data_IF_504761056780
#
_entry.id   IF_504761056780
#
_cell.length_a   1.000
_cell.length_b   1.000
_cell.length_c   1.000
_cell.angle_alpha   90.00
_cell.angle_beta   90.00
_cell.angle_gamma   90.00
#
_symmetry.space_group_name_H-M   'P 1'
#
loop_
_entity.id
_entity.type
_entity.pdbx_description
1 polymer ?
#
# COMPACT_ATOMS: atom_id res chain seq x y z
N UNK A 1 -17.12 -16.03 -9.74
CA UNK A 1 -16.54 -16.96 -10.67
C UNK A 1 -16.19 -18.04 -9.94
N UNK A 2 -17.11 -18.75 -11.00
CA UNK A 2 -16.48 -20.78 -10.65
C UNK A 2 -16.03 -20.85 -11.80
N UNK A 3 -14.37 -21.03 -11.52
CA UNK A 3 -13.73 -22.28 -12.35
C UNK A 3 -13.80 -23.52 -11.91
N UNK A 4 -14.48 -23.92 -13.01
CA UNK A 4 -14.43 -25.34 -13.42
C UNK A 4 -13.48 -25.48 -13.52
N UNK A 5 -13.04 -26.38 -12.35
CA UNK A 5 -11.67 -27.17 -12.40
C UNK A 5 -11.61 -28.20 -13.34
N UNK A 6 -10.90 -28.26 -13.73
CA UNK A 6 -10.42 -29.42 -15.40
C UNK A 6 -10.76 -30.84 -14.89
N UNK A 7 -10.38 -30.93 -13.71
CA UNK A 7 -10.49 -32.13 -12.43
C UNK A 7 -12.39 -32.63 -12.74
N UNK A 8 -12.94 -32.05 -12.46
CA UNK A 8 -14.20 -32.02 -12.19
C UNK A 8 -15.27 -32.22 -13.62
N UNK A 9 -14.17 -32.37 -14.48
CA UNK A 9 -15.31 -32.76 -15.86
C UNK A 9 -14.68 -33.76 -16.04
N UNK A 10 -15.61 -35.13 -15.98
CA UNK A 10 -16.01 -36.10 -16.04
C UNK A 10 -15.18 -36.26 -17.86
N UNK A 11 -14.18 -37.64 -17.72
CA UNK A 11 -13.60 -38.11 -18.99
C UNK A 11 -14.36 -37.95 -20.22
N UNK A 12 -13.47 -36.40 -21.40
CA UNK A 12 -14.25 -36.29 -22.60
C UNK A 12 -13.73 -36.65 -23.55
N UNK A 13 -14.49 -37.72 -24.40
CA UNK A 13 -14.13 -38.42 -25.86
C UNK A 13 -13.53 -37.26 -26.51
N UNK A 14 -12.47 -37.96 -26.76
CA UNK A 14 -11.86 -37.50 -28.26
C UNK A 14 -12.31 -37.13 -29.11
N UNK A 15 -13.68 -36.60 -29.55
CA UNK A 15 -14.40 -35.80 -30.20
C UNK A 15 -15.14 -34.02 -29.55
N UNK A 16 -15.08 -34.71 -28.12
CA UNK A 16 -15.41 -33.69 -26.99
C UNK A 16 -14.11 -32.76 -26.50
N UNK A 17 -13.07 -33.27 -27.21
CA UNK A 17 -11.75 -32.34 -27.39
C UNK A 17 -11.53 -31.32 -28.52
N UNK A 18 -11.81 -32.45 -29.40
CA UNK A 18 -11.60 -31.87 -30.73
C UNK A 18 -12.90 -30.53 -31.25
N UNK A 19 -13.92 -30.54 -30.55
CA UNK A 19 -14.72 -29.49 -30.64
C UNK A 19 -14.60 -28.40 -30.21
N UNK A 20 -14.14 -28.68 -28.80
CA UNK A 20 -13.70 -27.57 -27.81
C UNK A 20 -12.98 -26.64 -28.29
N UNK A 21 -11.63 -27.53 -28.42
CA UNK A 21 -10.63 -26.76 -29.99
C UNK A 21 -10.82 -25.72 -31.20
N UNK A 22 -12.23 -26.51 -31.59
CA UNK A 22 -12.67 -25.62 -32.49
C UNK A 22 -13.43 -24.44 -32.49
N UNK A 23 -14.19 -24.95 -31.28
CA UNK A 23 -14.96 -23.70 -30.82
C UNK A 23 -13.86 -22.65 -29.91
N UNK A 24 -12.74 -22.72 -29.70
CA UNK A 24 -11.78 -22.25 -29.03
C UNK A 24 -10.84 -21.08 -30.15
N UNK A 25 -11.42 -21.62 -31.25
CA UNK A 25 -10.67 -21.03 -32.52
C UNK A 25 -9.23 -21.86 -32.65
N UNK A 26 -8.84 -22.79 -32.05
CA UNK A 26 -7.93 -23.77 -32.40
C UNK A 26 -6.83 -23.81 -31.37
N UNK A 27 -5.82 -24.53 -31.43
CA UNK A 27 -4.94 -25.33 -30.03
C UNK A 27 -4.10 -24.01 -29.72
N UNK A 28 -4.05 -22.81 -30.59
CA UNK A 28 -3.16 -22.15 -29.57
C UNK A 28 -3.67 -21.43 -27.94
N UNK A 29 -5.31 -20.81 -28.91
CA UNK A 29 -6.13 -20.38 -27.90
C UNK A 29 -6.40 -21.70 -26.81
N UNK A 30 -6.66 -23.00 -27.10
CA UNK A 30 -6.75 -23.93 -26.13
C UNK A 30 -5.55 -23.78 -25.25
N UNK A 31 -4.36 -24.47 -25.62
CA UNK A 31 -2.96 -24.02 -24.89
C UNK A 31 -3.08 -22.24 -24.07
N UNK A 32 -3.63 -21.76 -24.43
CA UNK A 32 -3.51 -20.07 -23.74
C UNK A 32 -4.22 -20.42 -22.51
N UNK A 33 -5.76 -20.96 -23.00
CA UNK A 33 -6.56 -21.27 -21.86
C UNK A 33 -5.93 -22.33 -20.81
N UNK A 34 -5.12 -23.00 -21.36
CA UNK A 34 -4.69 -24.30 -20.21
C UNK A 34 -3.70 -23.69 -19.50
N UNK A 35 -2.76 -22.81 -19.92
CA UNK A 35 -1.60 -21.79 -19.71
C UNK A 35 -2.00 -20.82 -18.39
N UNK A 36 -3.24 -20.73 -18.61
CA UNK A 36 -4.14 -19.56 -17.69
C UNK A 36 -3.86 -18.15 -18.53
N UNK A 37 -3.29 -17.94 -19.73
CA UNK A 37 -3.35 -16.98 -20.82
C UNK A 37 -4.46 -16.30 -20.87
N UNK A 38 -5.59 -17.09 -21.18
CA UNK A 38 -7.01 -16.69 -21.57
C UNK A 38 -7.96 -17.37 -20.40
N UNK A 39 -8.91 -16.59 -20.48
CA UNK A 39 -10.16 -17.24 -19.41
C UNK A 39 -11.34 -17.01 -20.15
N UNK A 40 -12.23 -18.16 -19.58
CA UNK A 40 -13.58 -18.13 -20.37
C UNK A 40 -14.38 -16.98 -19.32
N UNK A 41 -14.85 -15.95 -20.65
CA UNK A 41 -15.92 -15.39 -20.15
C UNK A 41 -17.40 -15.45 -20.31
N UNK A 42 -18.59 -16.07 -20.06
CA UNK A 42 -19.92 -16.72 -19.87
C UNK A 42 -21.10 -15.34 -20.17
N UNK A 43 -21.41 -14.58 -20.82
CA UNK A 43 -22.34 -13.65 -21.11
C UNK A 43 -23.59 -14.23 -20.94
N UNK A 44 -24.22 -14.17 -19.78
CA UNK A 44 -25.45 -14.97 -19.53
C UNK A 44 -26.36 -13.96 -20.19
N UNK A 45 -27.47 -14.55 -21.69
CA UNK A 45 -28.52 -13.97 -22.33
C UNK A 45 -29.22 -13.27 -21.41
N UNK A 46 -30.18 -12.41 -22.21
CA UNK A 46 -31.02 -11.83 -21.51
C UNK A 46 -32.33 -12.30 -21.07
N UNK A 47 -32.25 -13.75 -21.50
CA UNK A 47 -33.77 -14.54 -22.02
C UNK A 47 -33.21 -16.00 -21.64
N UNK A 48 -33.90 -16.52 -21.46
CA UNK A 48 -33.87 -17.92 -21.03
C UNK A 48 -33.34 -18.72 -22.19
N UNK A 49 -34.22 -18.13 -23.62
CA UNK A 49 -34.09 -19.28 -24.89
C UNK A 49 -33.01 -18.74 -25.84
N UNK A 50 -31.76 -17.73 -25.16
CA UNK A 50 -30.36 -17.21 -25.95
C UNK A 50 -29.32 -18.46 -25.98
N UNK A 51 -28.59 -19.13 -26.47
CA UNK A 51 -27.39 -19.13 -26.06
C UNK A 51 -26.23 -18.64 -26.37
N UNK A 52 -25.93 -18.52 -24.66
CA UNK A 52 -24.43 -17.51 -24.03
C UNK A 52 -23.23 -17.89 -24.72
N UNK A 53 -22.77 -16.15 -25.26
CA UNK A 53 -21.64 -16.05 -26.24
C UNK A 53 -21.04 -16.43 -24.75
N UNK A 54 -19.61 -17.24 -25.58
CA UNK A 54 -17.90 -17.10 -24.88
C UNK A 54 -17.30 -16.86 -25.61
N UNK A 55 -16.36 -15.50 -24.22
CA UNK A 55 -15.61 -14.99 -25.50
C UNK A 55 -14.05 -15.36 -24.18
N UNK A 56 -12.95 -15.59 -25.36
CA UNK A 56 -11.91 -15.34 -24.45
C UNK A 56 -10.97 -13.90 -23.94
N UNK A 57 -10.59 -14.10 -23.14
CA UNK A 57 -10.56 -13.05 -22.45
C UNK A 57 -8.80 -13.32 -21.75
N UNK A 58 -8.22 -12.09 -21.61
CA UNK A 58 -6.80 -12.47 -20.85
C UNK A 58 -7.29 -12.36 -19.04
N UNK A 59 -6.98 -12.90 -18.34
CA UNK A 59 -7.38 -12.97 -16.94
C UNK A 59 -6.96 -11.31 -16.18
N UNK A 60 -8.03 -10.62 -15.97
CA UNK A 60 -7.46 -9.46 -14.87
C UNK A 60 -5.84 -10.34 -13.77
N UNK A 61 -4.90 -9.57 -14.39
CA UNK A 61 -4.42 -9.90 -13.12
C UNK A 61 -3.98 -9.01 -11.87
N UNK A 62 -4.68 -9.29 -10.55
CA UNK A 62 -4.44 -8.42 -9.20
C UNK A 62 -2.75 -8.35 -8.97
N UNK A 63 -3.24 -7.07 -9.02
CA UNK A 63 -1.52 -6.33 -8.41
C UNK A 63 -1.42 -6.74 -7.10
N UNK A 64 -1.87 -6.87 -6.29
CA UNK A 64 -2.52 -7.43 -4.53
C UNK A 64 -2.82 -8.99 -4.51
N UNK A 65 -2.64 -9.77 -3.71
CA UNK A 65 -2.98 -11.42 -3.16
C UNK A 65 -3.86 -11.21 -2.45
N UNK A 66 -4.52 -12.22 -1.89
CA UNK A 66 -5.12 -12.63 -1.11
C UNK A 66 -5.35 -12.29 0.14
N UNK A 67 -4.03 -11.65 0.44
CA UNK A 67 -3.65 -11.17 1.97
C UNK A 67 -2.98 -9.28 2.17
N UNK A 68 -3.54 -8.98 0.82
CA UNK A 68 -3.28 -7.55 0.35
C UNK A 68 -1.92 -6.91 -0.33
N UNK A 69 -1.00 -8.25 -0.25
CA UNK A 69 0.46 -8.06 -0.50
C UNK A 69 0.62 -8.00 -1.80
N UNK A 70 1.43 -6.69 -2.56
CA UNK A 70 2.10 -6.56 -3.84
C UNK A 70 2.49 -8.31 -4.39
N UNK A 71 1.68 -8.16 -5.26
CA UNK A 71 2.39 -9.22 -6.50
C UNK A 71 3.88 -8.84 -7.34
N UNK A 72 5.33 -9.81 -6.87
CA UNK A 72 6.20 -8.83 -7.66
C UNK A 72 5.77 -8.82 -9.21
N UNK A 73 6.02 -7.72 -9.47
CA UNK A 73 5.92 -8.31 -11.45
C UNK A 73 6.47 -8.98 -12.03
N UNK A 74 6.45 -9.67 -13.15
CA UNK A 74 7.23 -10.33 -14.13
C UNK A 74 8.96 -9.50 -14.29
N UNK A 75 9.91 -10.04 -13.58
CA UNK A 75 11.03 -9.39 -14.04
C UNK A 75 11.66 -8.26 -13.43
N UNK A 76 11.37 -8.40 -12.36
CA UNK A 76 11.81 -7.65 -10.84
C UNK A 76 12.72 -8.43 -10.80
N UNK A 77 14.14 -7.49 -10.64
CA UNK A 77 15.32 -7.67 -10.41
C UNK A 77 15.74 -7.48 -9.10
N UNK A 78 15.55 -6.77 -8.21
CA UNK A 78 15.61 -6.22 -6.79
C UNK A 78 15.21 -7.02 -5.97
N UNK A 79 15.60 -7.16 -4.64
CA UNK A 79 15.23 -8.56 -3.66
C UNK A 79 14.28 -8.80 -3.29
N UNK A 80 13.60 -9.29 -2.61
CA UNK A 80 12.73 -9.61 -2.01
C UNK A 80 12.59 -10.98 -1.25
N UNK A 81 12.15 -11.18 0.08
CA UNK A 81 12.02 -12.32 0.52
C UNK A 81 10.69 -12.04 1.26
N UNK A 82 10.36 -13.45 1.54
CA UNK A 82 8.88 -13.88 2.04
C UNK A 82 8.34 -13.27 3.46
N UNK A 83 7.37 -13.00 3.72
CA UNK A 83 6.82 -11.68 4.17
C UNK A 83 6.31 -12.63 5.78
N UNK A 84 7.24 -12.36 7.19
CA UNK A 84 6.99 -12.65 8.10
C UNK A 84 5.67 -12.44 8.42
N UNK A 85 4.64 -13.63 8.64
CA UNK A 85 2.96 -13.41 9.05
C UNK A 85 2.64 -12.99 10.71
N UNK A 86 4.04 -13.32 11.07
CA UNK A 86 4.76 -12.58 12.78
C UNK A 86 4.37 -11.60 13.47
N UNK A 87 4.41 -10.49 12.49
CA UNK A 87 4.65 -9.38 11.90
C UNK A 87 3.53 -8.54 10.93
N UNK A 88 2.31 -8.29 11.91
CA UNK A 88 1.30 -7.90 11.28
C UNK A 88 0.36 -6.57 11.45
N UNK A 89 -0.18 -6.33 10.49
CA UNK A 89 -1.26 -5.29 11.66
C UNK A 89 -2.82 -5.75 10.86
N UNK A 90 -3.35 -5.06 12.05
CA UNK A 90 -4.99 -5.40 12.20
C UNK A 90 -5.82 -3.73 11.60
N UNK A 91 -7.08 -4.25 11.13
CA UNK A 91 -7.51 -2.87 10.27
C UNK A 91 -8.49 -2.19 11.31
N UNK A 92 -7.98 -1.40 11.67
CA UNK A 92 -9.01 -0.36 13.25
C UNK A 92 -10.42 -0.39 13.11
N UNK A 93 -11.34 -0.27 13.70
CA UNK A 93 -12.21 0.87 13.66
C UNK A 93 -11.89 2.19 13.56
N UNK A 94 -12.58 2.86 12.69
CA UNK A 94 -11.91 4.11 12.41
C UNK A 94 -13.12 5.36 12.99
N UNK A 95 -12.33 5.89 14.02
CA UNK A 95 -13.35 7.61 14.56
C UNK A 95 -12.76 8.37 13.77
N UNK A 96 -13.46 9.26 12.51
CA UNK A 96 -12.50 9.59 11.51
C UNK A 96 -12.59 11.32 12.60
N UNK A 97 -12.96 11.80 13.36
CA UNK A 97 -12.74 13.16 14.12
C UNK A 97 -11.95 12.85 15.39
N UNK A 98 -11.93 11.65 15.92
CA UNK A 98 -10.97 11.82 16.59
C UNK A 98 -9.53 11.35 16.56
N UNK A 99 -9.47 10.36 15.15
CA UNK A 99 -8.19 10.23 14.21
C UNK A 99 -7.66 12.20 13.86
N UNK A 100 -8.59 12.76 13.46
CA UNK A 100 -8.21 14.10 12.84
C UNK A 100 -7.43 14.69 13.91
N UNK A 101 -8.33 15.19 14.85
CA UNK A 101 -8.08 15.66 16.12
C UNK A 101 -6.93 15.39 16.67
N UNK A 102 -6.78 14.43 16.93
CA UNK A 102 -4.86 13.78 17.22
C UNK A 102 -4.16 14.20 16.43
N UNK A 103 -4.11 14.25 15.30
CA UNK A 103 -3.11 14.44 14.09
C UNK A 103 -2.99 15.88 14.56
N UNK A 104 -4.03 16.74 14.67
CA UNK A 104 -4.28 18.31 14.48
C UNK A 104 -3.55 18.69 16.02
N UNK A 105 -3.73 18.19 17.04
CA UNK A 105 -3.51 18.56 18.27
C UNK A 105 -1.59 18.28 18.50
N UNK A 106 -1.67 17.19 18.04
CA UNK A 106 -0.05 16.44 18.36
C UNK A 106 1.21 17.06 16.92
N UNK A 107 0.24 17.10 15.75
CA UNK A 107 0.97 18.15 14.45
C UNK A 107 1.62 19.70 15.02
N UNK A 108 0.79 20.16 15.60
CA UNK A 108 0.91 21.52 16.13
C UNK A 108 -0.12 22.53 14.89
N UNK A 109 -1.15 22.30 14.32
CA UNK A 109 -1.75 23.12 13.43
C UNK A 109 -3.50 23.59 14.00
N UNK A 110 -3.72 24.11 12.86
CA UNK A 110 -5.42 24.20 13.38
C UNK A 110 -6.00 23.30 12.28
N UNK A 111 -7.58 23.28 12.70
CA UNK A 111 -8.22 22.38 12.34
C UNK A 111 -8.10 22.69 10.84
N UNK A 112 -8.25 21.77 9.41
CA UNK A 112 -7.78 22.20 8.20
C UNK A 112 -9.12 21.24 7.33
N UNK A 113 -9.92 20.55 7.90
CA UNK A 113 -10.95 20.10 7.21
C UNK A 113 -12.08 19.24 8.21
N UNK A 114 -13.17 19.16 8.38
CA UNK A 114 -13.84 18.57 9.13
C UNK A 114 -14.06 17.02 8.96
N UNK A 115 -14.80 16.33 10.19
CA UNK A 115 -14.62 14.56 10.05
C UNK A 115 -15.49 14.48 8.71
N UNK A 116 -16.57 14.57 8.86
CA UNK A 116 -17.07 14.43 7.47
C UNK A 116 -16.73 14.45 6.12
N UNK A 117 -15.99 15.85 5.82
CA UNK A 117 -15.18 15.77 4.80
C UNK A 117 -13.92 14.75 4.55
N UNK A 118 -13.52 14.77 6.10
CA UNK A 118 -12.21 13.61 5.75
C UNK A 118 -12.97 12.12 5.37
N UNK A 119 -14.05 11.64 5.56
CA UNK A 119 -14.58 10.78 5.73
C UNK A 119 -15.41 10.10 4.28
N UNK A 120 -15.90 11.40 3.76
CA UNK A 120 -16.27 11.49 2.69
C UNK A 120 -15.19 11.13 1.40
N UNK A 121 -14.39 11.91 1.71
CA UNK A 121 -12.88 11.92 0.78
C UNK A 121 -12.55 10.37 0.62
N UNK A 122 -12.04 10.03 1.57
CA UNK A 122 -12.11 8.34 2.16
C UNK A 122 -12.65 7.21 1.71
N UNK A 123 -13.84 7.51 1.32
CA UNK A 123 -14.98 6.61 1.42
C UNK A 123 -14.71 6.84 -0.19
N UNK A 124 -14.72 7.61 -0.58
CA UNK A 124 -14.31 7.77 -2.59
C UNK A 124 -13.31 7.00 -2.85
N UNK A 125 -12.11 7.09 -2.29
CA UNK A 125 -10.96 6.53 -2.08
C UNK A 125 -11.30 4.89 -2.05
N UNK A 126 -11.68 4.61 -1.09
CA UNK A 126 -12.08 2.78 -0.99
C UNK A 126 -13.28 2.26 -2.03
N UNK A 127 -14.19 3.48 -2.42
CA UNK A 127 -14.98 3.14 -3.43
C UNK A 127 -14.38 2.63 -5.01
N UNK A 128 -13.27 3.28 -5.27
CA UNK A 128 -12.43 3.47 -5.97
C UNK A 128 -11.62 2.03 -6.07
N UNK A 129 -11.06 2.22 -5.24
CA UNK A 129 -9.95 0.76 -4.89
C UNK A 129 -10.98 -0.70 -5.18
N UNK A 130 -11.91 -0.64 -4.76
CA UNK A 130 -12.86 -1.78 -4.93
C UNK A 130 -13.89 -2.11 -5.80
N UNK A 131 -13.60 -1.13 -6.83
CA UNK A 131 -14.41 -1.14 -8.21
C UNK A 131 -13.63 -1.60 -9.16
N UNK A 132 -11.93 -1.38 -8.81
CA UNK A 132 -10.82 -1.56 -9.56
C UNK A 132 -10.47 -3.22 -9.88
N UNK A 133 -10.60 -3.85 -10.57
CA UNK A 133 -10.49 -4.99 -10.90
C UNK A 133 -8.75 -5.59 -10.00
N UNK A 134 -7.86 -4.88 -10.85
CA UNK A 134 -6.00 -5.02 -10.35
C UNK A 134 -6.08 -4.35 -8.62
N UNK A 135 -6.82 -3.22 -8.24
CA UNK A 135 -6.38 -2.95 -6.98
C UNK A 135 -7.76 -3.55 -5.83
N UNK A 136 -8.55 -4.48 -5.98
CA UNK A 136 -9.39 -4.73 -5.15
C UNK A 136 -9.17 -5.53 -4.12
N UNK A 137 -8.24 -6.09 -4.45
CA UNK A 137 -7.57 -6.95 -3.06
C UNK A 137 -7.11 -6.12 -2.17
N UNK A 138 -6.55 -4.82 -2.31
CA UNK A 138 -5.56 -4.08 -1.14
C UNK A 138 -6.91 -3.91 -0.25
N UNK A 139 -7.66 -2.85 -0.24
CA UNK A 139 -8.84 -2.94 0.61
C UNK A 139 -9.61 -4.11 1.14
N UNK A 140 -10.03 -5.56 0.39
CA UNK A 140 -10.53 -6.22 0.84
C UNK A 140 -9.60 -7.00 1.52
N UNK A 141 -8.33 -7.46 1.28
CA UNK A 141 -7.42 -8.39 2.19
C UNK A 141 -6.31 -7.58 2.65
N UNK A 142 -5.94 -6.29 2.16
CA UNK A 142 -5.15 -5.37 2.99
C UNK A 142 -5.34 -4.75 4.19
N UNK A 143 -5.06 -3.69 4.65
CA UNK A 143 -4.76 -2.67 5.32
C UNK A 143 -4.72 -1.58 4.41
N UNK A 144 -6.10 -0.61 4.97
CA UNK A 144 -6.08 0.63 4.39
C UNK A 144 -6.60 1.55 5.69
N UNK A 145 -5.82 2.72 6.04
CA UNK A 145 -5.76 3.79 7.14
C UNK A 145 -5.99 5.12 6.20
N UNK A 146 -7.48 5.92 6.66
CA UNK A 146 -7.51 6.82 6.31
C UNK A 146 -6.44 8.14 6.49
N UNK A 147 -6.02 8.79 6.23
CA UNK A 147 -4.84 9.41 6.27
C UNK A 147 -5.22 11.43 5.84
N UNK A 148 -5.23 12.35 7.22
CA UNK A 148 -5.79 13.62 6.37
C UNK A 148 -4.59 14.57 6.32
N UNK A 149 -3.82 15.20 5.60
CA UNK A 149 -2.48 15.85 5.49
C UNK A 149 -2.91 17.60 5.48
N UNK A 150 -2.61 18.39 6.33
CA UNK A 150 -3.15 20.03 5.90
C UNK A 150 -1.82 20.46 4.97
N UNK A 151 -2.45 21.60 4.28
CA UNK A 151 -1.95 22.03 3.39
C UNK A 151 -0.07 22.51 4.27
N UNK A 152 0.62 22.16 3.12
CA UNK A 152 2.16 21.99 3.97
C UNK A 152 3.10 22.74 2.78
N UNK A 153 3.97 23.70 2.79
CA UNK A 153 5.11 24.48 1.92
C UNK A 153 6.28 23.48 2.55
N UNK A 154 6.86 22.79 2.03
CA UNK A 154 7.99 22.00 2.38
C UNK A 154 9.44 22.42 1.70
N UNK A 155 10.36 23.57 2.12
CA UNK A 155 11.52 23.38 1.77
C UNK A 155 12.63 22.33 1.96
N UNK A 156 12.79 22.17 3.39
CA UNK A 156 13.92 21.04 3.58
C UNK A 156 13.46 20.00 3.91
N UNK A 157 13.03 19.17 3.17
CA UNK A 157 12.90 17.82 3.89
C UNK A 157 12.72 16.97 4.96
N UNK A 158 14.78 17.26 5.16
CA UNK A 158 14.72 16.78 6.53
C UNK A 158 14.58 17.85 7.56
N UNK A 159 15.09 19.19 7.30
CA UNK A 159 14.60 20.20 8.73
C UNK A 159 13.06 19.53 9.35
N UNK A 160 12.11 20.03 7.76
CA UNK A 160 10.66 19.69 8.34
C UNK A 160 10.42 18.23 8.97
N UNK A 161 10.84 17.23 8.59
CA UNK A 161 11.02 15.90 9.29
C UNK A 161 11.41 15.95 11.12
N UNK A 162 12.47 16.65 11.19
CA UNK A 162 12.72 17.00 12.73
C UNK A 162 12.08 17.74 13.37
N UNK A 163 12.02 18.98 12.86
CA UNK A 163 11.03 20.08 13.81
C UNK A 163 9.70 19.73 13.34
N UNK A 164 8.96 19.20 12.93
CA UNK A 164 7.34 18.81 12.44
C UNK A 164 7.22 17.74 12.93
N UNK A 165 7.14 16.50 11.64
CA UNK A 165 7.08 15.78 11.55
C UNK A 165 7.23 14.48 13.24
N UNK A 166 8.61 14.52 13.38
CA UNK A 166 9.32 13.78 14.41
C UNK A 166 8.63 14.09 15.83
N UNK A 167 8.85 15.48 15.77
CA UNK A 167 7.88 16.23 17.43
C UNK A 167 7.06 15.62 17.45
N UNK A 168 6.13 15.63 16.43
CA UNK A 168 4.13 15.14 16.71
C UNK A 168 4.37 13.44 16.91
N UNK A 169 4.94 12.75 15.92
CA UNK A 169 5.32 11.08 16.33
C UNK A 169 5.52 11.17 17.76
N UNK A 170 6.67 12.03 18.39
CA UNK A 170 7.14 11.52 19.70
C UNK A 170 5.96 11.85 20.86
N UNK A 171 5.32 13.09 20.35
CA UNK A 171 3.93 13.50 21.50
C UNK A 171 2.86 12.15 21.77
N UNK A 172 3.01 12.05 20.03
CA UNK A 172 1.65 11.10 19.86
C UNK A 172 1.54 9.54 20.93
N UNK A 173 2.81 9.18 20.27
CA UNK A 173 3.54 7.73 20.84
C UNK A 173 3.53 7.84 22.46
N UNK A 174 4.13 8.89 22.67
CA UNK A 174 4.48 8.85 24.29
C UNK A 174 3.13 9.15 25.53
N UNK A 175 2.17 10.19 24.71
CA UNK A 175 0.46 10.14 25.05
C UNK A 175 0.10 9.01 25.05
N UNK A 176 0.10 7.94 23.67
CA UNK A 176 -0.77 6.70 23.83
C UNK A 176 -0.11 5.28 24.77
N UNK A 177 1.34 5.37 24.92
CA UNK A 177 1.46 4.19 25.30
C UNK A 177 2.48 5.34 27.15
N UNK A 178 2.41 5.46 28.00
CA UNK A 178 2.53 6.13 29.07
C UNK A 178 3.39 5.31 29.50
N UNK A 179 4.61 5.73 29.78
CA UNK A 179 6.21 4.55 30.48
C UNK A 179 6.99 4.11 28.96
N UNK A 180 6.41 4.59 28.06
CA UNK A 180 7.15 4.24 26.58
C UNK A 180 7.82 5.23 25.92
N UNK A 181 8.70 5.15 25.64
CA UNK A 181 10.17 6.20 24.85
C UNK A 181 9.88 6.83 23.34
N UNK A 182 9.79 7.46 22.66
CA UNK A 182 10.21 7.50 21.41
C UNK A 182 11.78 8.35 21.45
N UNK A 183 12.66 7.51 20.22
CA UNK A 183 13.99 7.62 19.92
C UNK A 183 13.90 7.94 18.47
N UNK A 184 14.88 9.27 18.14
CA UNK A 184 15.46 9.59 16.99
C UNK A 184 16.46 9.33 17.34
N UNK A 185 16.95 8.33 16.48
CA UNK A 185 18.63 7.92 16.21
C UNK A 185 19.45 8.97 15.50
N UNK A 186 18.68 9.89 14.13
CA UNK A 186 19.66 10.85 13.29
C UNK A 186 18.79 12.37 13.53
N UNK A 187 18.84 12.78 14.99
CA UNK A 187 18.22 13.94 15.43
C UNK A 187 19.33 14.52 15.51
N UNK A 188 18.55 15.85 14.66
CA UNK A 188 19.97 17.04 13.98
C UNK A 188 20.83 16.87 13.16
N UNK A 189 20.81 15.46 12.37
CA UNK A 189 21.14 15.16 11.23
C UNK A 189 20.47 14.84 9.82
N UNK A 190 19.18 15.06 9.80
CA UNK A 190 18.48 15.29 8.41
C UNK A 190 18.19 16.35 7.75
N UNK A 191 18.62 17.48 8.03
CA UNK A 191 18.50 18.76 7.30
C UNK A 191 19.64 18.70 5.82
N UNK A 192 19.19 19.11 5.02
CA UNK A 192 19.28 19.04 3.73
C UNK A 192 20.12 17.47 3.35
N UNK A 193 19.99 16.77 4.75
CA UNK A 193 20.13 15.00 4.05
C UNK A 193 18.99 14.07 3.47
N UNK A 194 18.53 14.41 3.51
CA UNK A 194 16.81 13.71 2.87
C UNK A 194 16.65 13.80 1.30
N UNK A 195 16.28 13.30 0.88
CA UNK A 195 16.70 13.13 -0.97
C UNK A 195 15.42 12.67 -1.23
N UNK A 196 14.18 13.26 -2.01
CA UNK A 196 13.29 12.35 -2.62
C UNK A 196 13.33 11.72 -3.88
N UNK A 197 13.38 10.36 -4.34
CA UNK A 197 13.74 9.70 -5.32
C UNK A 197 12.93 9.12 -5.67
N UNK A 198 11.50 8.88 -5.49
CA UNK A 198 10.06 8.18 -6.23
C UNK A 198 9.56 9.42 -7.00
N UNK A 199 9.07 9.48 -8.33
CA UNK A 199 8.68 10.82 -8.71
C UNK A 199 7.07 10.86 -8.19
N UNK A 200 6.91 9.81 -7.66
CA UNK A 200 5.29 9.50 -6.55
C UNK A 200 5.55 10.67 -5.70
N UNK A 201 6.48 10.33 -4.74
CA UNK A 201 6.09 11.23 -3.68
C UNK A 201 6.17 13.00 -4.37
N UNK A 202 7.00 13.30 -4.74
CA UNK A 202 6.94 14.47 -5.68
C UNK A 202 5.52 15.33 -6.42
N UNK A 203 4.84 14.14 -6.33
CA UNK A 203 3.30 14.64 -6.68
C UNK A 203 2.70 14.95 -5.82
N UNK A 204 2.87 14.25 -4.37
CA UNK A 204 2.41 14.97 -3.31
C UNK A 204 2.64 15.68 -2.49
N UNK A 205 4.08 15.93 -2.79
CA UNK A 205 4.73 17.74 -2.05
C UNK A 205 3.84 18.54 -2.78
N UNK A 206 3.49 18.21 -4.27
CA UNK A 206 2.95 19.37 -5.06
C UNK A 206 1.45 19.54 -4.58
N UNK A 207 0.56 18.21 -4.44
CA UNK A 207 -0.64 18.35 -3.92
C UNK A 207 -0.99 18.87 -2.22
N UNK A 208 0.39 19.05 -1.15
CA UNK A 208 0.62 19.49 0.04
C UNK A 208 0.33 20.83 -0.19
N UNK A 209 1.06 21.71 -1.40
CA UNK A 209 1.40 22.78 -1.56
C UNK A 209 0.59 23.40 -1.97
N UNK A 210 -0.21 22.57 -2.57
CA UNK A 210 -1.79 23.36 -3.20
C UNK A 210 -3.13 23.33 -2.03
N UNK A 211 -3.29 22.26 -1.55
CA UNK A 211 -4.13 22.21 -0.18
C UNK A 211 -3.99 20.82 0.79
N UNK A 212 -5.14 20.46 1.77
CA UNK A 212 -5.14 19.61 2.45
C UNK A 212 -5.47 18.30 1.22
N UNK A 213 -4.99 17.30 2.05
CA UNK A 213 -4.78 15.73 0.84
C UNK A 213 -5.12 15.23 1.96
N UNK A 214 -6.10 13.78 1.19
CA UNK A 214 -7.02 12.47 1.73
C UNK A 214 -6.14 11.75 0.85
N UNK A 215 -5.16 10.47 2.17
CA UNK A 215 -5.21 9.14 1.27
C UNK A 215 -5.69 8.18 1.65
N UNK A 216 -5.75 7.06 1.25
CA UNK A 216 -5.41 5.79 1.65
C UNK A 216 -4.40 5.08 1.99
N UNK A 217 -3.82 4.80 3.65
CA UNK A 217 -2.51 4.80 3.13
C UNK A 217 -2.90 2.66 3.97
N UNK A 218 -1.95 2.00 2.62
CA UNK A 218 -1.78 0.41 3.47
C UNK A 218 0.16 0.45 3.64
N UNK A 219 0.36 0.38 4.89
CA UNK A 219 1.41 0.62 5.56
C UNK A 219 2.14 -1.35 5.06
N UNK A 220 1.34 -2.35 4.71
CA UNK A 220 2.06 -3.58 5.16
C UNK A 220 2.26 -4.42 3.57
N UNK A 221 1.87 -3.81 2.73
CA UNK A 221 1.38 -3.99 1.31
C UNK A 221 2.57 -4.65 0.72
N UNK A 222 3.61 -4.10 0.81
CA UNK A 222 5.44 -4.22 0.34
C UNK A 222 6.03 -5.40 1.79
N UNK A 223 5.41 -5.93 2.47
CA UNK A 223 6.67 -6.17 3.47
C UNK A 223 7.27 -7.51 2.73
N UNK A 224 8.98 -7.31 3.66
CA UNK A 224 9.36 -8.59 2.50
C UNK A 224 10.28 -8.01 1.15
N UNK A 225 9.71 -6.71 0.90
CA UNK A 225 10.80 -6.21 -0.43
C UNK A 225 11.71 -5.41 0.23
N UNK A 226 12.40 -5.27 -0.61
CA UNK A 226 13.89 -4.15 -0.52
C UNK A 226 13.09 -2.78 -0.89
N UNK A 227 13.76 -2.01 -0.38
CA UNK A 227 13.66 -0.60 -0.96
C UNK A 227 14.07 -0.64 -2.37
N UNK A 228 14.93 -0.77 -2.83
CA UNK A 228 14.92 -0.88 -4.57
C UNK A 228 13.67 -1.40 -4.97
N UNK A 229 13.15 -3.05 -4.53
CA UNK A 229 12.28 -3.50 -4.96
C UNK A 229 10.56 -2.78 -5.01
N UNK A 230 10.83 -2.02 -3.80
CA UNK A 230 9.51 -0.96 -3.63
C UNK A 230 9.16 -0.22 -4.70
N UNK A 231 10.86 0.12 -4.98
CA UNK A 231 10.60 1.37 -5.88
C UNK A 231 10.30 1.04 -7.55
N UNK A 232 10.92 -0.48 -7.67
CA UNK A 232 10.51 -1.20 -8.82
C UNK A 232 9.24 -1.40 -9.09
N UNK A 233 8.45 -1.95 -7.99
CA UNK A 233 7.01 -2.33 -7.89
C UNK A 233 6.05 -0.92 -8.55
N UNK A 234 6.64 0.57 -8.12
CA UNK A 234 5.96 1.26 -8.82
C UNK A 234 5.45 1.52 -10.17
N UNK A 235 6.57 0.80 -11.00
CA UNK A 235 6.56 0.74 -12.43
C UNK A 235 5.43 0.51 -13.26
N UNK A 236 4.82 -0.67 -12.09
CA UNK A 236 3.59 -1.50 -12.88
C UNK A 236 2.06 -1.26 -11.98
N UNK A 237 2.36 0.22 -10.76
CA UNK A 237 1.19 0.37 -10.64
C UNK A 237 0.36 1.43 -10.81
N UNK A 238 -0.62 2.03 -10.82
CA UNK A 238 -0.60 2.70 -11.16
C UNK A 238 -0.52 4.36 -10.68
N UNK A 239 -0.74 5.37 -11.64
CA UNK A 239 0.14 6.21 -11.24
C UNK A 239 -0.40 7.27 -10.48
N UNK A 240 -1.51 7.44 -9.86
CA UNK A 240 -1.95 7.92 -8.91
C UNK A 240 -2.29 7.06 -7.38
N UNK A 241 -1.25 6.24 -7.33
CA UNK A 241 -0.72 5.25 -6.48
C UNK A 241 0.82 5.90 -5.97
N UNK A 242 1.05 6.12 -4.65
CA UNK A 242 2.21 6.44 -3.90
C UNK A 242 3.06 5.55 -3.55
N UNK A 243 4.79 5.94 -3.58
CA UNK A 243 5.47 5.41 -2.30
C UNK A 243 5.86 6.31 -1.60
N UNK A 244 5.75 5.42 -0.37
CA UNK A 244 5.61 6.47 0.88
C UNK A 244 7.14 6.76 1.14
N UNK A 245 7.36 7.84 1.54
CA UNK A 245 8.37 8.69 2.24
C UNK A 245 8.64 8.83 3.51
N UNK A 246 8.82 9.72 3.79
CA UNK A 246 8.82 9.89 5.20
C UNK A 246 7.30 10.44 6.20
N UNK A 247 6.82 11.34 5.22
CA UNK A 247 5.39 11.76 5.44
C UNK A 247 4.26 11.34 5.89
N UNK A 248 4.66 10.68 4.94
CA UNK A 248 3.01 9.68 5.19
C UNK A 248 3.50 8.28 6.05
N UNK A 249 4.33 7.51 6.71
CA UNK A 249 4.36 6.96 8.16
C UNK A 249 4.65 8.09 9.25
N UNK A 250 4.91 8.99 9.31
CA UNK A 250 5.27 9.78 10.76
C UNK A 250 4.09 10.47 10.55
N UNK A 251 2.55 11.09 9.41
CA UNK A 251 1.59 11.52 9.53
C UNK A 251 0.57 10.04 10.19
N UNK A 252 0.95 8.92 9.98
CA UNK A 252 0.57 7.89 10.52
C UNK A 252 0.72 7.42 11.64
N UNK A 253 1.84 7.31 11.92
CA UNK A 253 2.28 6.96 13.53
C UNK A 253 1.53 8.05 14.64
N UNK A 254 1.55 9.49 14.50
CA UNK A 254 0.95 10.47 14.35
C UNK A 254 -0.36 10.32 15.02
N UNK A 255 -1.36 9.51 13.84
CA UNK A 255 -2.91 9.42 13.92
C UNK A 255 -3.12 8.02 14.86
N UNK A 256 -2.36 7.22 14.28
CA UNK A 256 -2.39 5.41 14.96
C UNK A 256 -1.48 5.11 15.75
N UNK A 257 -0.47 5.71 16.47
CA UNK A 257 0.19 5.01 17.49
C UNK A 257 0.09 3.43 17.90
N UNK A 258 -1.36 3.42 18.52
CA UNK A 258 -2.80 2.20 18.79
C UNK A 258 -2.16 1.06 17.68
N UNK A 259 -2.07 1.65 16.46
CA UNK A 259 -1.91 0.48 15.30
C UNK A 259 -0.68 0.35 14.90
N UNK A 260 0.24 1.55 14.56
CA UNK A 260 1.52 1.37 13.87
C UNK A 260 2.64 1.45 14.66
N UNK A 261 2.19 1.46 16.16
CA UNK A 261 3.48 1.59 17.17
C UNK A 261 3.09 0.68 18.78
N UNK A 262 2.27 -0.53 18.29
CA UNK A 262 1.75 -1.52 19.23
C UNK A 262 2.75 -2.12 20.28
N UNK A 263 3.88 -2.89 19.36
CA UNK A 263 4.19 -3.94 20.03
C UNK A 263 5.40 -4.04 19.09
N UNK A 264 6.43 -4.98 19.52
CA UNK A 264 7.56 -5.60 18.76
C UNK A 264 7.12 -6.27 17.06
N UNK A 265 5.88 -7.53 17.44
CA UNK A 265 5.27 -7.47 16.19
C UNK A 265 4.66 -6.77 15.34
N UNK A 266 4.96 -5.16 15.18
CA UNK A 266 4.42 -4.34 14.34
C UNK A 266 5.58 -4.52 13.80
N UNK A 267 4.84 -4.47 11.74
CA UNK A 267 6.19 -4.50 11.14
C UNK A 267 6.72 -2.68 10.87
N UNK A 268 8.01 -2.72 10.52
CA UNK A 268 9.06 -1.59 10.46
C UNK A 268 8.80 -0.79 9.25
N UNK A 269 8.27 0.76 9.01
CA UNK A 269 7.75 1.15 8.30
C UNK A 269 9.03 1.95 7.38
N UNK A 270 9.16 1.27 6.63
CA UNK A 270 10.29 1.88 5.66
C UNK A 270 9.78 3.30 4.40
N UNK A 271 10.66 4.17 4.43
CA UNK A 271 10.69 5.59 3.81
C UNK A 271 11.07 5.14 2.46
N UNK A 272 10.86 3.96 1.40
CA UNK A 272 11.22 3.82 0.58
C UNK A 272 11.63 4.55 -0.81
N UNK A 273 10.62 6.06 -0.68
CA UNK A 273 10.91 7.18 -1.52
C UNK A 273 12.06 8.23 -1.57
N UNK A 274 12.16 8.05 -0.14
CA UNK A 274 13.43 9.26 0.23
C UNK A 274 14.79 8.22 0.13
N UNK A 275 16.02 9.00 0.52
CA UNK A 275 17.35 8.22 0.72
C UNK A 275 17.55 9.37 1.84
N UNK A 276 18.59 8.87 2.76
CA UNK A 276 19.74 9.92 3.31
C UNK A 276 21.02 9.77 3.67
N UNK A 277 21.65 10.95 3.15
CA UNK A 277 23.10 11.10 2.92
C UNK A 277 23.42 10.58 1.99
N UNK A 278 23.41 9.02 1.82
CA UNK A 278 24.00 8.71 0.60
C UNK A 278 22.89 7.69 -0.41
N UNK A 279 23.51 7.18 -1.32
CA UNK A 279 22.66 6.07 -2.33
C UNK A 279 22.65 4.85 -1.36
N UNK A 280 22.74 4.20 -0.63
CA UNK A 280 22.62 3.07 0.10
C UNK A 280 21.62 3.19 1.93
N UNK A 281 21.02 3.78 1.64
CA UNK A 281 20.38 4.28 3.19
C UNK A 281 19.38 5.20 2.88
N UNK A 282 18.27 4.43 3.29
CA UNK A 282 16.99 5.00 3.39
C UNK A 282 16.59 5.46 5.19
N UNK A 283 15.48 6.34 5.55
CA UNK A 283 14.93 6.07 6.90
C UNK A 283 13.58 4.99 7.28
N UNK A 284 13.55 4.98 8.43
CA UNK A 284 12.29 3.69 8.56
C UNK A 284 12.00 4.34 10.49
N UNK A 285 10.42 3.48 10.70
CA UNK A 285 9.84 3.64 11.73
C UNK A 285 9.87 2.09 12.69
N UNK A 286 10.48 1.81 13.80
CA UNK A 286 10.51 0.26 14.32
C UNK A 286 9.73 0.69 15.68
N UNK A 287 9.18 -0.28 15.99
CA UNK A 287 8.21 -0.23 17.07
C UNK A 287 8.69 -1.70 17.90
N UNK A 288 9.24 -1.59 19.22
CA UNK A 288 9.57 -2.91 20.21
C UNK A 288 9.02 -2.25 21.71
N UNK A 289 8.71 -3.43 22.13
CA UNK A 289 8.30 -3.58 23.32
C UNK A 289 8.19 -2.22 24.24
N UNK A 290 8.88 -1.32 24.41
CA UNK A 290 9.48 -0.47 25.42
C UNK A 290 9.51 0.86 24.71
N UNK A 291 9.84 1.10 23.40
CA UNK A 291 10.23 2.20 22.50
C UNK A 291 9.55 2.46 20.98
N UNK A 292 9.86 3.17 20.44
CA UNK A 292 9.16 3.55 18.98
C UNK A 292 10.50 4.05 18.37
N UNK A 293 11.46 3.43 17.94
CA UNK A 293 12.52 4.18 16.79
C UNK A 293 12.14 4.80 15.58
N UNK A 294 13.11 5.71 15.19
CA UNK A 294 12.99 6.22 13.81
C UNK A 294 14.47 6.27 13.64
N UNK A 295 15.17 5.84 12.58
CA UNK A 295 16.70 5.45 12.30
C UNK A 295 16.51 5.72 10.54
N UNK A 296 18.46 5.22 10.42
CA UNK A 296 18.72 4.35 9.03
C UNK A 296 18.51 3.04 8.99
N UNK A 297 18.07 2.53 7.52
CA UNK A 297 18.26 1.14 7.58
C UNK A 297 19.01 1.03 5.94
N UNK A 298 20.42 0.15 5.73
CA UNK A 298 20.18 -0.34 4.48
C UNK A 298 19.34 -0.89 3.55
N UNK A 299 19.57 -0.91 2.63
CA UNK A 299 18.33 -0.74 1.34
C UNK A 299 17.97 -2.37 1.17
N UNK A 300 18.32 -3.36 2.04
CA UNK A 300 18.01 -4.67 1.70
C UNK A 300 16.52 -5.00 2.12
N UNK A 301 16.63 -6.18 2.00
CA UNK A 301 15.02 -6.94 2.32
C UNK A 301 14.79 -7.61 3.38
N UNK A 302 14.00 -7.21 4.13
CA UNK A 302 14.01 -7.61 5.56
C UNK A 302 12.43 -8.21 5.54
N UNK A 303 11.93 -9.23 5.97
CA UNK A 303 11.12 -10.01 6.26
C UNK A 303 9.61 -9.28 6.80
N UNK A 304 9.62 -8.10 8.14
CA UNK A 304 9.26 -8.02 8.83
C UNK A 304 9.28 -5.94 8.75
N UNK A 305 9.80 -5.83 7.42
CA UNK A 305 9.61 -4.57 7.26
C UNK A 305 9.04 -4.18 5.48
N UNK A 306 8.23 -2.93 5.82
CA UNK A 306 7.52 -2.37 4.25
C UNK A 306 7.39 -1.28 4.02
N UNK A 307 8.00 -0.74 2.83
CA UNK A 307 7.96 0.52 2.53
C UNK A 307 6.33 1.28 2.32
N UNK A 308 4.96 0.03 2.02
CA UNK A 308 4.00 1.24 2.37
C UNK A 308 3.63 1.40 1.13
N UNK A 309 2.68 1.82 0.69
CA UNK A 309 2.07 2.80 -0.17
C UNK A 309 0.73 3.85 -0.05
N UNK A 310 0.77 5.03 -0.22
CA UNK A 310 -0.80 5.91 -0.62
C UNK A 310 -1.46 5.93 -1.69
N UNK A 311 -2.76 5.90 -1.63
CA UNK A 311 -3.74 6.47 -2.46
C UNK A 311 -4.15 7.45 -2.42
N UNK A 312 -3.85 8.89 -3.74
CA UNK A 312 -4.59 10.02 -3.57
C UNK A 312 -5.84 9.82 -4.08
N UNK A 313 -6.55 10.55 -2.54
CA UNK A 313 -8.09 11.09 -3.54
C UNK A 313 -8.17 12.32 -4.30
#
# INVERSE_FOLDING_TARGET
>A
MKLIEWETLGPWSGNDYRSLISNLGGNENALAVKSGRLVFKITKPDTENESGEFVLEEPIKPLFDSNGRRIPPQGMKAKAVDANRSFYLDQPKVDFAARLERFVEHFGGSAFMSADEFEARFAAILCRLATDPLMANLPTHGMVLPLALPKMQIGDLGQFTDDKLLAGVKRAYEQQFPGRSFKNYREGELAKQVKVVAQSHNRLLRKLAEGSVVLGYSPNCLQGFSIPADREQMATLPADVLLCGVIEPAAALTTYPDVLARDYQTPGLDCAAVLWQSGQHSLYFRAFGDRLWFGCGDLCAYDNYSGGVCLLG
#
